data_IF_432103238117
#
_entry.id   IF_432103238117
#
_cell.length_a   1.000
_cell.length_b   1.000
_cell.length_c   1.000
_cell.angle_alpha   90.00
_cell.angle_beta   90.00
_cell.angle_gamma   90.00
#
_symmetry.space_group_name_H-M   'P 1'
#
loop_
_entity.id
_entity.type
_entity.pdbx_description
1 polymer ?
#
# COMPACT_ATOMS: atom_id res chain seq x y z
N UNK A 1 -16.14 24.32 -3.07
CA UNK A 1 -14.89 23.51 -3.56
C UNK A 1 -15.24 23.17 -4.81
N UNK A 2 -15.14 23.35 -5.98
CA UNK A 2 -15.11 22.99 -7.52
C UNK A 2 -14.05 21.75 -7.54
N UNK A 3 -14.67 20.69 -8.46
CA UNK A 3 -14.75 19.69 -8.28
C UNK A 3 -13.17 19.45 -8.75
N UNK A 4 -12.60 20.26 -9.29
CA UNK A 4 -11.19 20.23 -10.14
C UNK A 4 -9.98 20.39 -8.52
N UNK A 5 -10.51 21.04 -7.51
CA UNK A 5 -9.81 21.45 -6.31
C UNK A 5 -9.34 19.71 -5.53
N UNK A 6 -10.85 19.19 -5.69
CA UNK A 6 -10.67 17.83 -4.71
C UNK A 6 -9.96 17.07 -5.56
N UNK A 7 -9.96 16.90 -6.74
CA UNK A 7 -9.31 16.03 -7.69
C UNK A 7 -7.46 15.97 -7.37
N UNK A 8 -7.48 17.51 -7.36
CA UNK A 8 -5.72 18.15 -7.32
C UNK A 8 -5.29 17.66 -5.77
N UNK A 9 -6.31 17.99 -4.67
CA UNK A 9 -5.76 17.29 -3.61
C UNK A 9 -5.41 15.93 -3.40
N UNK A 10 -6.27 15.46 -3.82
CA UNK A 10 -6.34 13.49 -3.91
C UNK A 10 -5.48 13.55 -4.69
N UNK A 11 -4.53 13.87 -5.54
CA UNK A 11 -3.36 13.23 -6.02
C UNK A 11 -2.16 13.88 -5.66
N UNK A 12 -2.27 14.89 -4.64
CA UNK A 12 -0.98 15.59 -3.98
C UNK A 12 -0.81 14.77 -2.45
N UNK A 13 -2.27 14.10 -2.18
CA UNK A 13 -2.05 13.44 -0.52
C UNK A 13 -2.62 12.23 -0.66
N UNK A 14 -2.51 11.37 -2.38
CA UNK A 14 -3.05 10.24 -2.14
C UNK A 14 -2.38 9.57 -2.86
N UNK A 15 -1.85 7.68 -3.15
CA UNK A 15 -1.42 7.31 -4.33
C UNK A 15 -2.26 6.36 -4.66
N UNK A 16 -1.93 5.71 -5.85
CA UNK A 16 -2.62 4.12 -6.13
C UNK A 16 -1.93 3.45 -5.72
N UNK A 17 -2.66 1.83 -5.06
CA UNK A 17 -2.29 0.83 -4.67
C UNK A 17 -3.04 0.06 -5.20
N UNK A 18 -2.98 -1.62 -5.14
CA UNK A 18 -4.12 -2.39 -5.16
C UNK A 18 -5.54 -2.25 -4.43
N UNK A 19 -5.18 -2.01 -3.00
CA UNK A 19 -6.46 -1.78 -2.01
C UNK A 19 -7.39 -0.20 -2.64
N UNK A 20 -6.79 0.27 -4.21
CA UNK A 20 -7.47 1.44 -4.25
C UNK A 20 -6.35 2.70 -3.66
N UNK A 21 -6.90 3.70 -4.08
CA UNK A 21 -6.36 5.59 -3.83
C UNK A 21 -6.16 5.30 -1.93
N UNK A 22 -5.04 5.36 -1.78
CA UNK A 22 -5.07 5.62 -0.34
C UNK A 22 -3.87 6.39 0.11
N UNK A 23 -3.82 7.41 1.48
CA UNK A 23 -2.35 8.20 2.07
C UNK A 23 -1.69 7.66 2.33
N UNK A 24 -0.41 7.83 2.39
CA UNK A 24 0.69 7.14 2.94
C UNK A 24 0.49 6.77 4.64
N UNK A 25 -0.58 7.50 5.58
CA UNK A 25 -1.02 7.32 6.99
C UNK A 25 -1.82 6.09 6.57
N UNK A 26 -2.88 6.11 6.15
CA UNK A 26 -3.77 4.92 5.78
C UNK A 26 -3.08 3.59 5.43
N UNK A 27 -2.09 4.02 4.48
CA UNK A 27 -1.12 2.86 3.96
C UNK A 27 0.12 2.04 5.31
N UNK A 28 0.55 3.29 6.07
CA UNK A 28 1.40 2.79 7.44
C UNK A 28 0.37 1.99 8.54
N UNK A 29 -1.03 2.52 8.59
CA UNK A 29 -1.79 2.22 9.36
C UNK A 29 -2.20 0.39 8.81
N UNK A 30 -2.51 0.19 8.08
CA UNK A 30 -2.67 -1.12 7.44
C UNK A 30 -1.19 -2.31 7.67
N UNK A 31 -0.05 -1.18 7.46
CA UNK A 31 1.14 -2.36 7.28
C UNK A 31 1.56 -2.46 8.63
N UNK A 32 0.95 -1.86 10.02
CA UNK A 32 1.04 -1.85 11.30
C UNK A 32 0.18 -2.49 11.71
N UNK A 33 -0.76 -3.47 11.38
CA UNK A 33 -1.76 -4.39 11.87
C UNK A 33 -0.95 -5.77 11.36
N UNK A 34 -1.41 -6.98 12.86
CA UNK A 34 -0.95 -7.74 12.82
C UNK A 34 -1.18 -8.90 11.68
N UNK A 35 -0.43 -9.71 11.07
CA UNK A 35 -0.61 -10.38 10.07
C UNK A 35 -1.41 -11.64 10.94
N UNK A 36 -2.37 -12.25 9.82
CA UNK A 36 -3.31 -13.15 10.17
C UNK A 36 -2.79 -14.08 11.31
N UNK A 37 -1.72 -14.90 11.88
CA UNK A 37 -1.49 -15.59 12.40
C UNK A 37 -0.84 -15.26 13.86
N UNK A 38 -0.72 -13.94 13.50
CA UNK A 38 -0.39 -13.00 15.58
C UNK A 38 -2.21 -12.57 15.78
N UNK A 39 -2.08 -12.34 14.57
CA UNK A 39 -3.86 -11.85 15.24
C UNK A 39 -4.33 -13.17 15.93
N UNK A 40 -4.73 -14.07 15.64
CA UNK A 40 -5.42 -15.56 16.22
C UNK A 40 -5.24 -15.92 17.32
N UNK A 41 -3.40 -15.48 17.27
CA UNK A 41 -2.59 -15.79 18.42
C UNK A 41 -3.63 -14.81 19.72
N UNK A 42 -3.77 -13.77 19.38
CA UNK A 42 -4.08 -12.80 20.75
C UNK A 42 -5.34 -12.58 20.49
N UNK A 43 -6.39 -13.63 20.22
CA UNK A 43 -7.88 -13.83 20.48
C UNK A 43 -8.80 -12.66 20.57
N UNK A 44 -8.15 -11.82 20.04
CA UNK A 44 -8.87 -10.22 19.45
C UNK A 44 -9.44 -9.82 18.36
N UNK A 45 -10.49 -9.55 18.30
CA UNK A 45 -11.29 -9.18 16.91
C UNK A 45 -10.49 -8.19 16.07
N UNK A 46 -9.50 -8.00 15.56
CA UNK A 46 -8.79 -6.80 14.94
C UNK A 46 -8.24 -7.00 13.61
N UNK A 47 -8.58 -6.21 12.68
CA UNK A 47 -8.55 -6.26 11.41
C UNK A 47 -7.67 -6.56 10.98
N UNK A 48 -7.14 -7.96 10.29
CA UNK A 48 -6.18 -8.30 10.05
C UNK A 48 -4.98 -6.68 8.86
N UNK A 49 -3.64 -7.56 8.43
CA UNK A 49 -3.02 -6.93 7.36
C UNK A 49 -3.17 -7.62 6.36
N UNK A 50 -3.71 -6.49 5.36
CA UNK A 50 -3.96 -6.54 3.95
C UNK A 50 -3.15 -7.47 3.37
N UNK A 51 -3.19 -8.73 2.55
CA UNK A 51 -2.39 -9.74 1.69
C UNK A 51 -0.96 -8.70 1.24
N UNK A 52 -1.77 -8.01 0.64
CA UNK A 52 -0.57 -6.70 -0.07
C UNK A 52 0.41 -6.17 0.44
N UNK A 53 -0.14 -6.18 1.76
CA UNK A 53 0.72 -5.37 2.78
C UNK A 53 1.74 -6.04 3.15
N UNK A 54 1.69 -7.75 3.29
CA UNK A 54 2.68 -8.23 4.08
C UNK A 54 4.37 -8.15 3.40
N UNK A 55 4.88 -8.00 1.56
CA UNK A 55 5.79 -7.52 1.45
C UNK A 55 5.02 -6.49 0.15
N UNK A 56 4.69 -5.56 0.66
CA UNK A 56 4.56 -3.61 -0.30
C UNK A 56 5.79 -3.35 -1.03
N UNK A 57 5.95 -3.34 -2.06
CA UNK A 57 6.94 -2.52 -2.52
C UNK A 57 6.63 -1.41 -3.12
N UNK A 58 5.18 -1.33 -3.60
CA UNK A 58 4.29 0.19 -3.50
C UNK A 58 4.36 1.50 -2.25
N UNK A 59 4.73 0.89 -0.75
CA UNK A 59 5.02 1.58 0.27
C UNK A 59 6.19 1.87 0.13
N UNK A 60 7.52 1.03 0.24
CA UNK A 60 8.92 1.16 0.02
C UNK A 60 9.24 2.08 -1.28
N UNK A 61 8.59 2.51 -2.15
CA UNK A 61 8.51 3.44 -3.18
C UNK A 61 7.84 4.50 -2.98
N UNK A 62 6.97 4.93 -2.09
CA UNK A 62 5.97 5.83 -1.80
C UNK A 62 6.76 6.70 -0.71
N UNK A 63 7.73 5.30 0.15
CA UNK A 63 8.42 6.27 1.28
C UNK A 63 9.43 7.16 0.90
N UNK A 64 10.19 6.58 -0.44
CA UNK A 64 11.26 7.31 -1.25
C UNK A 64 11.14 9.10 -0.88
N UNK A 65 12.50 9.56 -1.20
CA UNK A 65 12.31 11.13 -1.69
C UNK A 65 11.70 11.29 -2.77
N UNK A 66 10.73 12.14 -2.94
CA UNK A 66 9.87 12.50 -4.78
C UNK A 66 10.75 12.36 -5.99
N UNK A 67 12.05 12.53 -5.53
CA UNK A 67 13.51 12.40 -6.94
C UNK A 67 13.45 11.33 -6.87
N UNK A 68 12.94 10.36 -6.17
CA UNK A 68 13.57 8.53 -6.20
C UNK A 68 12.18 7.71 -6.30
N UNK A 69 11.22 8.57 -6.00
CA UNK A 69 9.76 7.87 -6.67
C UNK A 69 9.60 7.50 -7.87
N UNK A 70 9.83 6.15 -8.46
CA UNK A 70 8.85 5.47 -9.46
C UNK A 70 6.87 6.02 -9.28
N UNK A 71 6.58 6.33 -10.42
CA UNK A 71 5.30 6.18 -10.12
C UNK A 71 4.45 5.01 -9.78
N UNK A 72 3.13 5.56 -9.20
CA UNK A 72 2.66 4.33 -8.52
C UNK A 72 2.20 3.22 -9.62
N UNK A 73 2.10 3.32 -10.79
CA UNK A 73 1.87 1.99 -11.72
C UNK A 73 3.19 1.11 -11.87
N UNK A 74 4.43 1.57 -12.38
CA UNK A 74 5.65 1.22 -11.87
C UNK A 74 5.67 0.85 -10.97
N UNK A 75 5.28 0.88 -9.19
CA UNK A 75 5.47 0.55 -8.33
C UNK A 75 4.58 -1.00 -8.22
N UNK A 76 3.28 -0.82 -8.32
CA UNK A 76 2.26 -1.73 -8.47
C UNK A 76 2.93 -3.06 -9.54
N UNK A 77 3.01 -2.78 -10.77
CA UNK A 77 3.64 -3.61 -11.45
C UNK A 77 4.75 -4.56 -11.08
N UNK A 78 6.01 -3.23 -10.58
CA UNK A 78 7.15 -3.98 -10.11
C UNK A 78 6.69 -5.20 -9.38
N UNK A 79 5.17 -4.78 -8.07
CA UNK A 79 5.13 -5.52 -7.00
C UNK A 79 3.91 -6.53 -7.38
N UNK A 80 3.77 -6.77 -8.56
CA UNK A 80 2.69 -7.51 -9.50
C UNK A 80 4.29 -8.81 -9.38
N UNK A 81 5.24 -8.76 -10.32
CA UNK A 81 6.14 -9.51 -10.78
C UNK A 81 6.65 -9.97 -9.59
N UNK A 82 7.16 -9.58 -8.90
CA UNK A 82 7.81 -9.95 -7.58
C UNK A 82 7.16 -11.29 -7.30
N UNK A 83 5.55 -10.81 -6.65
CA UNK A 83 4.66 -12.42 -6.44
C UNK A 83 4.90 -13.04 -7.24
N UNK A 84 4.46 -12.74 -8.42
CA UNK A 84 4.72 -13.79 -9.40
C UNK A 84 5.83 -14.52 -9.13
N UNK A 85 7.00 -14.21 -9.40
CA UNK A 85 8.28 -15.06 -9.36
C UNK A 85 8.48 -15.96 -7.93
N UNK A 86 8.02 -15.44 -6.97
CA UNK A 86 7.96 -15.96 -5.74
C UNK A 86 6.96 -17.44 -5.96
N UNK A 87 5.93 -17.65 -6.28
CA UNK A 87 4.94 -18.77 -6.81
C UNK A 87 5.48 -19.51 -7.55
N UNK A 88 6.92 -19.43 -8.32
CA UNK A 88 7.20 -19.94 -9.00
C UNK A 88 8.53 -20.79 -8.65
N UNK A 89 8.37 -20.84 -7.22
CA UNK A 89 9.96 -21.32 -6.59
C UNK A 89 9.45 -22.00 -5.48
#
# INVERSE_FOLDING_TARGET
MIQEDIEKWLKKNTFQCPLGRVSLRQCEANRNRPTFGKALRRRRWTLFKPLECENCTVWKNAAKPKDQRMSSKEAIDDQIEQRGQNHLR
#
